data_IF_457949988538
#
_entry.id   IF_457949988538
#
_cell.length_a   1.000
_cell.length_b   1.000
_cell.length_c   1.000
_cell.angle_alpha   90.00
_cell.angle_beta   90.00
_cell.angle_gamma   90.00
#
_symmetry.space_group_name_H-M   'P 1'
#
loop_
_entity.id
_entity.type
_entity.pdbx_description
1 polymer ?
#
# COMPACT_ATOMS: atom_id res chain seq x y z
N UNK A 1 -10.06 8.08 -7.28
CA UNK A 1 -10.22 7.96 -6.16
C UNK A 1 -10.02 6.50 -5.47
N UNK A 2 -9.45 6.23 -3.98
CA UNK A 2 -9.23 4.92 -3.58
C UNK A 2 -9.77 4.92 -1.88
N UNK A 3 -10.47 4.35 -1.73
CA UNK A 3 -11.05 4.60 -0.36
C UNK A 3 -10.24 3.30 0.81
N UNK A 4 -9.55 3.34 1.95
CA UNK A 4 -9.62 2.23 2.58
C UNK A 4 -10.11 2.02 3.24
N UNK A 5 -10.62 0.26 3.11
CA UNK A 5 -11.78 0.03 3.83
C UNK A 5 -11.95 -1.40 3.77
N UNK A 6 -12.25 -1.59 5.27
CA UNK A 6 -12.19 -3.46 5.75
C UNK A 6 -13.28 -2.90 6.71
N UNK A 7 -14.20 -4.33 7.20
CA UNK A 7 -15.13 -4.30 8.01
C UNK A 7 -15.50 -5.43 8.69
N UNK A 8 -15.63 -5.80 9.79
CA UNK A 8 -16.40 -6.67 10.66
C UNK A 8 -16.54 -8.48 9.91
N UNK A 9 -16.41 -8.29 8.74
CA UNK A 9 -16.41 -9.43 7.94
C UNK A 9 -16.45 -9.25 6.37
N UNK A 10 -16.42 -10.54 5.43
CA UNK A 10 -16.05 -10.54 4.51
C UNK A 10 -17.15 -10.25 3.36
N UNK A 11 -18.41 -10.18 4.19
CA UNK A 11 -19.75 -9.83 3.44
C UNK A 11 -20.03 -8.67 3.49
N UNK A 12 -19.30 -8.00 4.72
CA UNK A 12 -19.89 -6.78 5.28
C UNK A 12 -18.77 -5.58 4.09
N UNK A 13 -17.73 -6.52 4.05
CA UNK A 13 -16.55 -5.26 3.16
C UNK A 13 -17.06 -5.56 1.95
N UNK A 14 -17.45 -6.83 1.11
CA UNK A 14 -17.77 -6.85 -0.06
C UNK A 14 -18.75 -5.76 -0.38
N UNK A 15 -19.78 -6.31 0.44
CA UNK A 15 -21.86 -5.11 0.55
C UNK A 15 -20.98 -3.50 0.15
N UNK A 16 -19.82 -3.37 1.30
CA UNK A 16 -19.42 -1.86 1.07
C UNK A 16 -18.66 -1.80 -0.30
N UNK A 17 -17.89 -2.81 -0.65
CA UNK A 17 -16.72 -2.39 -1.82
C UNK A 17 -17.88 -2.28 -3.29
N UNK A 18 -19.24 -2.90 -3.40
CA UNK A 18 -20.29 -2.99 -4.30
C UNK A 18 -20.96 -1.60 -4.30
N UNK A 19 -21.16 -1.29 -3.42
CA UNK A 19 -21.83 0.14 -2.80
C UNK A 19 -20.72 1.13 -3.44
N UNK A 20 -19.72 1.24 -3.19
CA UNK A 20 -18.92 2.08 -3.53
C UNK A 20 -18.09 2.16 -5.30
N UNK A 21 -18.39 0.87 -5.75
CA UNK A 21 -17.67 0.75 -6.85
C UNK A 21 -19.70 1.44 -7.63
N UNK A 22 -20.32 1.07 -7.42
CA UNK A 22 -21.50 1.28 -8.15
C UNK A 22 -21.85 3.36 -8.21
N UNK A 23 -21.03 3.93 -6.79
CA UNK A 23 -20.66 5.69 -6.38
C UNK A 23 -19.34 5.64 -7.14
N UNK A 24 -19.26 5.13 -8.66
CA UNK A 24 -18.16 5.99 -9.23
C UNK A 24 -16.40 5.26 -8.62
N UNK A 25 -16.25 4.68 -7.80
CA UNK A 25 -14.55 4.28 -6.94
C UNK A 25 -14.49 3.25 -8.03
N UNK A 26 -13.13 3.94 -8.54
CA UNK A 26 -12.49 2.95 -9.78
C UNK A 26 -11.19 1.69 -8.94
N UNK A 27 -11.33 2.17 -8.23
CA UNK A 27 -10.18 0.82 -7.05
C UNK A 27 -10.75 0.61 -5.91
N UNK A 28 -10.05 -0.99 -5.62
CA UNK A 28 -10.70 -1.45 -4.46
C UNK A 28 -9.49 -1.11 -3.65
N UNK A 29 -9.65 -1.02 -2.33
CA UNK A 29 -8.31 -1.16 -1.20
C UNK A 29 -8.85 -2.13 0.02
N UNK A 30 -8.22 -2.64 0.30
CA UNK A 30 -8.52 -4.12 1.57
C UNK A 30 -7.53 -3.56 2.46
N UNK A 31 -8.46 -3.27 3.90
CA UNK A 31 -7.52 -3.72 5.60
C UNK A 31 -8.13 -4.72 5.66
N UNK A 32 -6.88 -5.66 6.18
CA UNK A 32 -6.80 -6.75 6.68
C UNK A 32 -7.84 -6.59 8.40
N UNK A 33 -7.50 -7.68 8.81
CA UNK A 33 -7.64 -7.17 10.84
C UNK A 33 -6.19 -7.91 11.17
N UNK A 34 -6.18 -8.20 12.35
CA UNK A 34 -4.38 -7.76 12.97
C UNK A 34 -4.53 -9.44 13.17
N UNK A 35 -4.91 -10.56 13.36
CA UNK A 35 -4.71 -11.92 12.83
C UNK A 35 -4.14 -12.18 11.47
N UNK A 36 -5.11 -11.54 10.28
CA UNK A 36 -4.65 -11.64 8.92
C UNK A 36 -2.98 -10.97 9.22
N UNK A 37 -2.91 -10.06 9.28
CA UNK A 37 -1.84 -9.18 9.22
C UNK A 37 -1.03 -9.98 10.20
N UNK A 38 -0.94 -10.99 11.21
CA UNK A 38 0.11 -11.37 11.51
C UNK A 38 -0.09 -13.34 11.35
N UNK A 39 -0.64 -13.34 10.33
CA UNK A 39 -0.75 -14.98 10.29
C UNK A 39 -1.43 -16.10 10.82
N UNK A 40 -2.24 -15.45 11.93
CA UNK A 40 -3.32 -16.47 12.47
C UNK A 40 -4.34 -16.58 12.05
N UNK A 41 -5.12 -17.72 12.18
CA UNK A 41 -6.31 -18.18 12.15
C UNK A 41 -7.06 -17.43 12.71
N UNK A 42 -8.56 -17.29 12.51
CA UNK A 42 -9.50 -16.11 13.35
C UNK A 42 -9.92 -17.15 15.09
N UNK A 43 -9.65 -18.57 14.76
CA UNK A 43 -9.83 -19.23 15.70
C UNK A 43 -8.40 -19.57 16.69
N UNK A 44 -7.34 -18.87 16.79
CA UNK A 44 -6.24 -19.30 17.13
C UNK A 44 -6.36 -18.16 18.46
N UNK A 45 -5.77 -18.92 19.60
CA UNK A 45 -6.04 -18.18 21.08
C UNK A 45 -5.49 -16.48 21.13
N UNK A 46 -4.24 -16.76 20.10
CA UNK A 46 -3.98 -15.02 20.40
C UNK A 46 -4.82 -13.85 18.91
N UNK A 47 -5.68 -14.72 18.43
CA UNK A 47 -6.48 -13.77 17.58
C UNK A 47 -7.48 -13.18 18.60
N UNK A 48 -8.26 -14.10 19.65
CA UNK A 48 -9.25 -13.40 20.33
C UNK A 48 -9.04 -11.92 20.79
N UNK A 49 -10.61 -11.44 20.33
CA UNK A 49 -10.61 -9.84 20.60
C UNK A 49 -10.18 -8.89 19.27
N UNK A 50 -9.42 -9.52 18.64
CA UNK A 50 -8.95 -8.96 17.26
C UNK A 50 -9.17 -9.22 15.98
N UNK A 51 -10.28 -10.40 15.86
CA UNK A 51 -10.97 -10.89 14.60
C UNK A 51 -12.05 -9.52 14.28
N UNK A 52 -11.72 -9.15 12.74
CA UNK A 52 -12.25 -8.18 12.19
C UNK A 52 -12.36 -6.55 12.98
N UNK A 53 -11.31 -6.46 13.96
CA UNK A 53 -11.54 -5.25 14.76
C UNK A 53 -11.61 -3.90 14.00
N UNK A 54 -10.08 -4.24 13.10
CA UNK A 54 -9.03 -3.29 12.18
C UNK A 54 -9.31 -3.18 11.00
N UNK A 55 -10.42 -4.67 10.13
CA UNK A 55 -10.21 -4.74 8.66
C UNK A 55 -10.80 -6.11 8.43
N UNK A 56 -10.75 -6.81 7.38
CA UNK A 56 -11.82 -8.29 7.37
C UNK A 56 -10.95 -9.59 7.41
N UNK A 57 -11.38 -10.06 8.66
CA UNK A 57 -10.87 -11.35 8.26
C UNK A 57 -10.48 -12.30 7.15
N UNK A 58 -9.18 -12.68 6.75
CA UNK A 58 -9.31 -13.73 5.76
C UNK A 58 -8.15 -15.03 5.86
N UNK A 59 -8.83 -16.20 6.56
CA UNK A 59 -7.66 -17.13 7.34
C UNK A 59 -7.88 -18.49 5.82
N UNK A 60 -8.74 -18.53 4.86
CA UNK A 60 -8.76 -19.00 3.80
C UNK A 60 -9.09 -18.78 2.39
N UNK A 61 -9.28 -19.62 1.04
CA UNK A 61 -9.57 -19.15 0.01
C UNK A 61 -11.19 -19.12 0.25
N UNK A 62 -11.92 -19.52 1.40
CA UNK A 62 -13.50 -19.01 1.59
C UNK A 62 -13.76 -17.92 1.77
N UNK A 63 -12.98 -17.37 2.21
CA UNK A 63 -13.36 -15.93 3.06
C UNK A 63 -12.78 -14.55 1.87
N UNK A 64 -11.76 -15.53 1.15
CA UNK A 64 -11.29 -14.55 -0.36
C UNK A 64 -12.49 -14.87 -1.28
N UNK A 65 -13.52 -15.87 -1.86
CA UNK A 65 -14.61 -15.86 -2.46
C UNK A 65 -15.62 -14.98 -1.85
N UNK A 66 -15.68 -15.11 -0.36
CA UNK A 66 -17.14 -13.93 0.07
C UNK A 66 -16.95 -12.60 -0.28
N UNK A 67 -15.24 -12.43 -0.04
CA UNK A 67 -14.58 -10.88 -0.11
C UNK A 67 -15.02 -10.42 -1.47
N UNK A 68 -14.83 -11.19 -2.18
CA UNK A 68 -14.55 -10.76 -3.79
C UNK A 68 -16.06 -11.01 -4.71
N UNK A 69 -16.80 -11.87 -4.33
CA UNK A 69 -18.29 -12.21 -4.49
C UNK A 69 -18.91 -10.84 -5.53
N UNK A 70 -19.51 -11.29 -6.74
CA UNK A 70 -19.67 -10.55 -7.59
C UNK A 70 -18.86 -9.14 -8.24
N UNK A 71 -17.63 -9.39 -7.87
CA UNK A 71 -16.58 -8.07 -8.23
C UNK A 71 -15.63 -8.67 -9.08
N UNK A 72 -15.86 -8.24 -10.57
CA UNK A 72 -14.72 -9.12 -11.57
C UNK A 72 -13.60 -8.64 -11.26
N UNK A 73 -12.97 -9.59 -11.07
CA UNK A 73 -11.26 -9.09 -10.27
C UNK A 73 -9.60 -8.52 -11.79
N UNK A 74 -10.20 -9.14 -12.52
CA UNK A 74 -9.81 -8.69 -13.89
C UNK A 74 -9.66 -7.68 -14.42
N UNK A 75 -11.05 -6.47 -14.25
CA UNK A 75 -11.46 -5.32 -14.57
C UNK A 75 -11.28 -4.21 -12.93
N UNK A 76 -10.61 -4.84 -12.17
CA UNK A 76 -10.27 -4.08 -10.56
C UNK A 76 -8.93 -4.12 -10.51
N UNK A 77 -8.64 -2.69 -10.28
CA UNK A 77 -7.28 -2.53 -9.38
C UNK A 77 -7.35 -2.51 -7.95
N UNK A 78 -6.89 -3.49 -7.49
CA UNK A 78 -6.99 -3.65 -6.24
C UNK A 78 -5.38 -3.42 -5.19
N UNK A 79 -5.79 -2.85 -4.26
CA UNK A 79 -4.97 -2.16 -2.89
C UNK A 79 -4.81 -3.28 -2.47
N UNK A 80 -3.92 -4.37 -1.78
CA UNK A 80 -4.06 -4.82 -0.11
C UNK A 80 -3.04 -4.62 0.43
N UNK A 81 -3.60 -3.82 1.80
CA UNK A 81 -2.36 -3.47 2.61
C UNK A 81 -1.94 -4.00 3.60
N UNK A 82 -1.43 -5.49 3.03
CA UNK A 82 -1.17 -6.70 3.63
C UNK A 82 0.75 -6.41 3.17
N UNK A 83 0.97 -7.68 4.61
CA UNK A 83 2.81 -7.09 4.51
C UNK A 83 3.73 -8.69 4.72
N UNK A 84 3.53 -9.58 6.05
CA UNK A 84 4.53 -10.69 6.60
C UNK A 84 3.64 -11.86 6.06
N UNK A 85 2.41 -11.73 5.50
CA UNK A 85 1.55 -12.54 4.87
C UNK A 85 1.04 -12.10 3.48
N UNK A 86 1.38 -11.05 2.82
CA UNK A 86 1.22 -10.76 1.37
C UNK A 86 1.32 -11.57 0.26
N UNK A 87 2.25 -12.64 0.23
CA UNK A 87 2.48 -13.65 -0.47
C UNK A 87 1.21 -14.56 -0.64
N UNK A 88 0.95 -15.22 0.52
CA UNK A 88 -0.38 -15.94 0.78
C UNK A 88 -1.68 -14.93 0.39
N UNK A 89 -1.76 -14.20 0.65
CA UNK A 89 -3.14 -12.65 0.71
C UNK A 89 -3.04 -13.03 -1.10
N UNK A 90 -2.01 -12.66 -1.77
CA UNK A 90 -1.83 -12.81 -3.20
C UNK A 90 -2.47 -14.20 -4.09
N UNK A 91 -1.79 -15.36 -3.50
CA UNK A 91 -2.05 -16.20 -3.79
C UNK A 91 -3.45 -16.63 -3.97
N UNK A 92 -4.48 -16.37 -2.90
CA UNK A 92 -5.88 -16.48 -2.59
C UNK A 92 -6.41 -15.76 -3.57
N UNK A 93 -5.98 -14.39 -3.30
CA UNK A 93 -6.76 -13.45 -4.64
C UNK A 93 -6.33 -14.00 -5.80
N UNK A 94 -5.35 -14.51 -6.37
CA UNK A 94 -5.20 -15.22 -7.85
C UNK A 94 -5.82 -15.81 -8.15
N UNK A 95 -5.84 -16.99 -6.91
CA UNK A 95 -7.18 -18.32 -7.06
C UNK A 95 -8.61 -17.83 -7.49
N UNK A 96 -9.12 -16.77 -6.86
CA UNK A 96 -10.49 -16.79 -6.78
C UNK A 96 -10.72 -16.02 -8.14
N UNK A 97 -9.57 -15.22 -8.70
CA UNK A 97 -9.51 -14.63 -10.37
C UNK A 97 -9.89 -15.67 -11.19
N UNK A 98 -8.64 -16.71 -10.83
CA UNK A 98 -8.77 -18.01 -11.80
C UNK A 98 -9.96 -18.75 -11.86
N UNK A 99 -10.65 -18.56 -10.58
CA UNK A 99 -12.09 -19.32 -10.47
C UNK A 99 -13.12 -18.62 -11.21
N UNK A 100 -12.99 -16.79 -11.11
CA UNK A 100 -13.56 -16.21 -11.87
C UNK A 100 -13.82 -15.90 -13.30
N UNK A 101 -12.93 -16.94 -14.02
CA UNK A 101 -11.98 -17.11 -15.83
C UNK A 101 -11.33 -15.97 -15.69
N UNK A 102 -10.45 -15.36 -15.23
CA UNK A 102 -9.53 -13.92 -15.49
C UNK A 102 -8.65 -14.79 -16.05
N UNK A 103 -7.94 -14.15 -16.79
CA UNK A 103 -6.52 -14.14 -17.07
C UNK A 103 -5.84 -13.06 -16.33
N UNK A 104 -4.71 -14.24 -15.58
CA UNK A 104 -4.03 -13.41 -14.42
C UNK A 104 -2.98 -12.14 -14.79
N UNK A 105 -2.57 -12.48 -16.03
CA UNK A 105 -1.74 -12.05 -16.67
C UNK A 105 -1.76 -10.30 -16.72
N UNK A 106 -3.53 -9.67 -16.72
CA UNK A 106 -4.19 -9.27 -16.90
C UNK A 106 -4.72 -8.37 -15.47
N UNK A 107 -4.43 -9.25 -14.52
CA UNK A 107 -4.99 -8.78 -13.16
C UNK A 107 -3.87 -7.39 -12.59
N UNK A 108 -4.44 -6.29 -12.04
CA UNK A 108 -3.74 -4.92 -11.69
C UNK A 108 -4.32 -5.07 -10.50
N UNK A 109 -3.15 -4.34 -9.29
CA UNK A 109 -3.18 -4.17 -8.17
C UNK A 109 -1.85 -3.81 -7.33
N UNK A 110 -1.35 -3.93 -6.05
CA UNK A 110 -0.79 -3.37 -5.06
C UNK A 110 -0.92 -4.14 -3.60
N UNK A 111 0.30 -5.08 -3.95
CA UNK A 111 0.79 -5.92 -2.52
C UNK A 111 1.47 -4.76 -1.35
N UNK A 112 1.81 -4.19 0.05
CA UNK A 112 2.22 -3.23 0.28
C UNK A 112 3.62 -4.39 0.74
N UNK A 113 3.32 -5.49 0.99
CA UNK A 113 4.87 -6.24 0.90
C UNK A 113 6.15 -5.73 1.49
N UNK A 114 6.20 -4.53 2.53
CA UNK A 114 7.10 -4.08 3.21
C UNK A 114 7.68 -4.26 4.42
N UNK A 115 8.71 -5.64 4.23
CA UNK A 115 8.49 -6.12 5.68
C UNK A 115 9.50 -5.27 6.41
N UNK A 116 10.61 -4.41 5.71
CA UNK A 116 11.41 -3.70 6.76
C UNK A 116 10.85 -2.84 7.80
N UNK A 117 9.85 -1.79 7.07
CA UNK A 117 8.77 -1.00 7.54
C UNK A 117 7.85 -1.45 8.97
N UNK A 118 7.79 -2.84 8.85
CA UNK A 118 7.22 -3.73 10.12
C UNK A 118 7.99 -3.87 11.33
N UNK A 119 9.48 -4.23 11.51
CA UNK A 119 10.47 -4.27 12.57
C UNK A 119 10.33 -2.80 12.98
N UNK A 120 10.62 -1.71 11.82
CA UNK A 120 10.96 -0.45 12.21
C UNK A 120 9.93 0.75 13.12
N UNK A 121 8.41 0.46 12.66
CA UNK A 121 7.28 1.29 12.56
C UNK A 121 5.93 0.67 13.50
N UNK A 122 5.93 -0.46 12.20
CA UNK A 122 4.74 -1.12 12.19
C UNK A 122 4.11 -2.04 13.02
N UNK A 123 5.41 -3.21 13.23
CA UNK A 123 5.04 -4.55 14.12
C UNK A 123 4.18 -5.20 13.88
N UNK A 124 3.98 -5.71 12.61
CA UNK A 124 3.21 -6.82 11.93
C UNK A 124 4.21 -7.94 11.47
N UNK A 125 5.21 -7.90 11.78
CA UNK A 125 6.16 -8.89 11.27
C UNK A 125 5.34 -10.43 11.72
N UNK A 126 6.19 -11.81 11.32
CA UNK A 126 6.09 -13.08 11.66
C UNK A 126 7.67 -13.62 11.44
N UNK A 127 8.07 -13.46 10.56
CA UNK A 127 9.18 -14.21 10.51
C UNK A 127 10.54 -13.32 11.04
N UNK A 128 11.78 -14.09 11.33
CA UNK A 128 13.01 -12.84 11.13
C UNK A 128 13.14 -12.21 9.45
N UNK A 129 14.22 -11.30 9.92
CA UNK A 129 14.39 -10.34 8.71
C UNK A 129 14.75 -10.73 7.58
N UNK A 130 15.76 -11.97 7.60
CA UNK A 130 15.95 -12.81 6.21
C UNK A 130 15.24 -13.49 5.47
N UNK A 131 13.90 -14.40 6.03
CA UNK A 131 13.23 -14.79 5.57
C UNK A 131 12.11 -14.55 4.98
N UNK A 132 11.81 -13.37 5.71
CA UNK A 132 10.90 -12.19 5.17
C UNK A 132 11.30 -12.13 4.02
N UNK A 133 12.64 -10.99 3.75
CA UNK A 133 13.09 -10.35 2.73
C UNK A 133 12.88 -11.66 1.63
N UNK A 134 13.42 -12.69 1.64
CA UNK A 134 13.43 -13.67 0.56
C UNK A 134 11.60 -14.17 0.31
N UNK A 135 10.67 -14.10 0.67
CA UNK A 135 9.45 -14.30 0.89
C UNK A 135 9.05 -12.48 -0.15
N UNK A 136 9.55 -11.64 0.45
CA UNK A 136 8.91 -10.85 -0.58
C UNK A 136 10.09 -10.40 -1.91
N UNK A 137 11.13 -11.21 -2.24
CA UNK A 137 12.06 -11.27 -3.34
C UNK A 137 11.38 -12.34 -4.41
N UNK A 138 10.33 -13.48 -3.77
CA UNK A 138 10.30 -14.22 -4.51
C UNK A 138 8.63 -14.12 -4.89
N UNK A 139 7.73 -12.95 -3.92
CA UNK A 139 6.41 -12.54 -5.03
C UNK A 139 6.96 -11.67 -5.84
N UNK A 140 8.10 -10.70 -6.10
CA UNK A 140 8.53 -10.00 -6.70
C UNK A 140 9.10 -10.92 -8.25
N UNK A 141 9.62 -11.70 -7.91
CA UNK A 141 10.28 -12.83 -8.95
C UNK A 141 8.89 -13.29 -10.07
N UNK A 142 8.13 -13.57 -9.27
CA UNK A 142 7.18 -14.54 -9.22
C UNK A 142 5.81 -13.20 -10.17
N UNK A 143 5.48 -12.15 -9.68
CA UNK A 143 4.87 -11.51 -10.16
C UNK A 143 5.30 -10.80 -11.50
N UNK A 144 6.81 -10.30 -11.30
CA UNK A 144 7.20 -9.60 -12.65
C UNK A 144 7.09 -10.75 -13.94
N UNK A 145 7.33 -12.22 -13.74
CA UNK A 145 6.52 -13.07 -14.89
C UNK A 145 5.58 -13.54 -15.54
N UNK A 146 4.46 -13.80 -13.78
CA UNK A 146 3.04 -14.58 -14.54
C UNK A 146 1.86 -13.15 -13.96
N UNK A 147 2.27 -11.76 -13.47
CA UNK A 147 1.13 -11.05 -13.16
C UNK A 147 1.81 -9.41 -13.43
N UNK A 148 2.45 -9.23 -14.45
CA UNK A 148 3.22 -8.90 -14.95
C UNK A 148 2.10 -7.07 -14.51
N UNK A 149 1.21 -6.92 -14.55
CA UNK A 149 0.19 -5.34 -14.06
C UNK A 149 0.27 -5.29 -12.61
N UNK A 150 0.59 -6.21 -11.77
CA UNK A 150 0.83 -5.93 -10.10
C UNK A 150 1.74 -5.54 -10.20
N UNK A 151 2.01 -4.63 -8.74
CA UNK A 151 2.94 -3.98 -8.09
C UNK A 151 3.66 -4.56 -6.70
N UNK A 152 4.30 -5.75 -7.14
CA UNK A 152 4.22 -6.26 -5.94
C UNK A 152 4.74 -5.91 -4.24
N UNK A 153 5.50 -4.72 -4.54
CA UNK A 153 5.39 -4.34 -3.33
C UNK A 153 5.70 -2.55 -3.55
N UNK A 154 4.83 -2.21 -2.34
CA UNK A 154 5.03 -0.88 -2.21
C UNK A 154 5.69 -0.15 -0.93
N UNK A 155 6.63 0.10 -1.23
CA UNK A 155 7.44 0.19 -0.08
C UNK A 155 7.15 2.03 0.61
N UNK A 156 7.21 1.83 1.73
CA UNK A 156 5.73 2.23 2.47
C UNK A 156 6.74 3.60 3.67
N UNK A 157 7.05 4.29 3.29
CA UNK A 157 7.64 5.42 4.35
C UNK A 157 6.77 6.56 5.07
N UNK A 158 5.25 6.58 5.18
CA UNK A 158 4.23 6.58 6.12
C UNK A 158 4.29 6.21 6.92
N UNK A 159 4.60 5.07 7.73
CA UNK A 159 4.34 4.39 8.59
C UNK A 159 5.81 5.15 9.83
N UNK A 160 7.17 5.25 9.26
CA UNK A 160 8.04 5.56 9.32
C UNK A 160 7.84 6.94 9.99
N UNK A 161 7.17 7.96 9.35
CA UNK A 161 6.86 9.36 9.75
C UNK A 161 5.76 9.28 11.11
N UNK A 162 4.96 8.68 10.53
CA UNK A 162 3.70 8.54 11.84
C UNK A 162 4.66 7.87 13.39
N UNK A 163 5.75 7.12 13.19
CA UNK A 163 6.71 6.88 13.88
C UNK A 163 7.79 8.08 14.84
N UNK A 164 7.60 8.89 14.06
CA UNK A 164 8.47 10.15 14.15
C UNK A 164 9.50 10.58 13.70
N UNK A 165 9.74 9.83 12.36
CA UNK A 165 10.82 9.94 11.35
C UNK A 165 10.94 11.64 10.57
N UNK A 166 11.75 12.04 10.69
CA UNK A 166 11.93 13.47 9.77
C UNK A 166 11.67 13.33 8.55
N UNK A 167 11.84 14.31 7.47
CA UNK A 167 11.22 13.92 5.66
C UNK A 167 13.00 13.33 5.61
N UNK A 168 13.59 13.95 6.55
CA UNK A 168 15.21 13.44 5.69
C UNK A 168 15.15 11.58 6.20
N UNK A 169 14.56 11.53 7.28
CA UNK A 169 14.80 10.10 7.85
C UNK A 169 14.21 9.22 6.65
N UNK A 170 12.98 9.95 6.77
CA UNK A 170 12.04 9.11 5.72
C UNK A 170 12.39 9.13 4.44
N UNK A 171 13.28 10.05 3.51
CA UNK A 171 13.62 9.46 2.30
C UNK A 171 14.74 8.19 2.60
N UNK A 172 15.74 8.55 3.38
CA UNK A 172 16.64 7.91 3.88
C UNK A 172 16.64 6.00 3.62
N UNK A 173 15.53 6.12 4.73
CA UNK A 173 15.25 4.47 5.40
C UNK A 173 14.53 4.24 4.25
N UNK A 174 13.39 4.67 3.27
CA UNK A 174 12.71 4.26 2.33
C UNK A 174 13.79 4.03 1.13
N UNK A 175 14.95 4.97 0.51
CA UNK A 175 15.38 4.38 -0.07
C UNK A 175 16.42 3.30 0.17
N UNK A 176 17.21 3.22 0.97
CA UNK A 176 17.69 1.94 1.70
C UNK A 176 16.45 0.90 1.12
N UNK A 177 15.24 1.12 1.80
CA UNK A 177 14.55 -0.45 1.82
C UNK A 177 14.75 -0.69 0.53
N UNK A 178 14.59 0.19 -0.55
CA UNK A 178 14.30 -0.36 -2.28
C UNK A 178 15.95 -0.38 -2.57
N UNK A 179 16.63 -0.15 -2.47
CA UNK A 179 18.26 -0.64 -2.48
C UNK A 179 17.90 -2.01 -2.02
N UNK A 180 17.89 -2.52 -0.65
CA UNK A 180 18.19 -4.02 -0.60
C UNK A 180 17.11 -4.92 -1.06
N UNK A 181 15.76 -4.63 -1.30
CA UNK A 181 15.25 -4.99 -2.27
C UNK A 181 15.44 -5.28 -3.48
N UNK A 182 15.83 -4.71 -4.14
CA UNK A 182 16.55 -4.43 -5.62
C UNK A 182 17.51 -5.47 -5.38
N UNK A 183 18.80 -5.35 -4.55
CA UNK A 183 19.82 -5.93 -4.57
C UNK A 183 19.27 -7.35 -4.17
N UNK A 184 18.32 -7.72 -3.01
CA UNK A 184 18.14 -8.87 -3.43
C UNK A 184 17.31 -9.86 -4.19
N UNK A 185 16.62 -9.22 -4.94
CA UNK A 185 15.89 -9.85 -6.60
C UNK A 185 17.16 -9.94 -7.16
N UNK A 186 18.10 -8.68 -7.19
CA UNK A 186 19.39 -9.42 -8.30
C UNK A 186 20.23 -10.53 -7.94
N UNK A 187 20.62 -10.43 -6.65
CA UNK A 187 21.43 -11.44 -6.08
C UNK A 187 20.30 -13.02 -6.15
N UNK A 188 19.34 -13.19 -5.95
CA UNK A 188 18.58 -14.59 -6.12
C UNK A 188 18.84 -15.02 -7.16
N UNK A 189 18.87 -14.57 -8.34
CA UNK A 189 19.01 -14.93 -9.97
C UNK A 189 17.61 -15.53 -10.51
N UNK A 190 16.60 -15.20 -9.75
CA UNK A 190 14.85 -15.70 -10.36
C UNK A 190 14.62 -14.71 -11.32
N UNK A 191 15.28 -13.31 -11.49
CA UNK A 191 15.07 -12.19 -12.66
C UNK A 191 16.10 -12.43 -13.75
N UNK A 192 15.93 -12.25 -14.63
CA UNK A 192 16.98 -12.48 -15.70
C UNK A 192 17.85 -10.76 -15.25
N UNK A 193 18.84 -10.57 -15.63
CA UNK A 193 19.12 -9.56 -15.43
C UNK A 193 19.01 -8.31 -16.18
N UNK A 194 18.85 -8.37 -17.30
CA UNK A 194 18.24 -7.95 -18.92
C UNK A 194 16.69 -7.27 -18.34
N UNK A 195 16.12 -8.36 -17.61
CA UNK A 195 14.66 -7.91 -16.75
C UNK A 195 14.71 -7.01 -15.64
N UNK A 196 15.65 -6.82 -15.32
CA UNK A 196 15.63 -5.57 -14.04
C UNK A 196 14.80 -4.06 -14.03
N UNK A 197 14.79 -3.97 -15.39
CA UNK A 197 13.54 -2.52 -15.75
C UNK A 197 12.25 -2.95 -15.24
N UNK A 198 11.75 -4.27 -15.63
CA UNK A 198 10.88 -4.79 -15.23
C UNK A 198 10.45 -4.77 -13.55
N UNK A 199 11.13 -5.02 -13.11
CA UNK A 199 11.42 -5.13 -11.27
C UNK A 199 11.02 -3.94 -10.80
N UNK A 200 11.97 -2.68 -11.51
CA UNK A 200 12.28 -1.28 -11.01
C UNK A 200 10.97 -0.71 -11.53
N UNK A 201 10.60 -0.91 -12.38
CA UNK A 201 9.14 -0.32 -13.44
C UNK A 201 8.11 -0.92 -12.37
N UNK A 202 8.18 -1.66 -11.51
CA UNK A 202 6.86 -2.35 -10.53
C UNK A 202 6.80 -1.92 -9.30
N UNK A 203 8.14 -1.62 -8.78
CA UNK A 203 8.00 -0.89 -7.08
C UNK A 203 6.89 0.29 -7.61
N UNK A 204 6.40 0.20 -5.97
CA UNK A 204 5.70 1.24 -5.83
C UNK A 204 5.87 2.07 -4.70
N UNK A 205 5.52 3.78 -3.93
CA UNK A 205 6.06 4.01 -2.76
C UNK A 205 4.68 4.58 -2.43
N UNK A 206 5.00 4.39 -0.75
CA UNK A 206 3.59 4.90 -0.17
C UNK A 206 4.12 6.08 1.27
N UNK A 207 4.04 7.28 0.88
CA UNK A 207 4.97 8.24 1.21
C UNK A 207 3.20 8.64 2.50
N UNK A 208 4.14 9.62 3.17
CA UNK A 208 3.24 10.67 4.15
C UNK A 208 3.75 12.43 4.03
N UNK A 209 2.43 12.93 3.75
CA UNK A 209 3.07 14.41 4.14
C UNK A 209 2.17 15.28 5.32
N UNK A 210 2.94 16.30 5.96
CA UNK A 210 2.16 17.02 7.16
C UNK A 210 2.07 18.01 6.48
N UNK A 211 1.99 18.82 7.45
CA UNK A 211 1.78 20.43 7.26
C UNK A 211 2.47 21.60 6.89
N UNK A 212 3.92 21.12 6.56
CA UNK A 212 5.06 21.44 6.77
C UNK A 212 5.55 21.39 4.88
N UNK A 213 3.93 22.18 4.41
CA UNK A 213 3.88 22.39 2.63
C UNK A 213 5.04 22.57 2.00
N UNK A 214 6.02 23.08 2.09
CA UNK A 214 7.58 23.43 1.54
C UNK A 214 8.46 22.70 1.58
N UNK A 215 8.52 22.37 3.08
CA UNK A 215 9.24 20.90 2.95
C UNK A 215 8.69 19.38 2.31
N UNK A 216 7.77 19.29 2.64
CA UNK A 216 6.87 18.03 2.24
C UNK A 216 6.85 17.60 0.57
N UNK A 217 6.76 19.31 -0.31
CA UNK A 217 6.79 19.50 -1.70
C UNK A 217 8.57 19.27 -2.17
N UNK A 218 9.61 19.87 -1.16
CA UNK A 218 10.73 19.37 -1.49
C UNK A 218 11.03 17.84 -1.13
N UNK A 219 10.56 16.94 -0.22
CA UNK A 219 10.62 16.00 0.13
C UNK A 219 10.53 15.50 -1.31
N UNK A 220 9.24 15.43 -1.71
CA UNK A 220 8.41 14.65 -3.06
C UNK A 220 9.59 14.67 -3.99
N UNK A 221 10.17 16.05 -4.58
CA UNK A 221 11.33 16.29 -5.75
C UNK A 221 12.22 15.41 -5.16
N UNK A 222 12.92 15.27 -4.39
CA UNK A 222 13.86 14.75 -3.86
C UNK A 222 14.27 13.00 -3.88
N UNK A 223 12.75 12.85 -3.14
CA UNK A 223 13.04 11.23 -3.35
C UNK A 223 12.78 10.70 -4.92
N UNK A 224 11.62 11.70 -6.01
CA UNK A 224 11.69 11.41 -7.70
C UNK A 224 13.72 11.21 -8.24
N UNK A 225 14.25 12.13 -7.70
CA UNK A 225 15.56 12.83 -8.34
C UNK A 225 16.24 11.38 -7.52
N UNK A 226 16.22 11.42 -6.18
CA UNK A 226 17.11 10.55 -5.85
C UNK A 226 16.82 8.88 -6.24
N UNK A 227 15.64 8.68 -6.52
CA UNK A 227 15.35 7.33 -7.05
C UNK A 227 15.72 7.08 -8.76
N UNK A 228 15.42 7.64 -9.37
CA UNK A 228 16.34 8.46 -10.96
C UNK A 228 17.57 7.78 -10.93
N UNK A 229 18.45 8.40 -9.59
CA UNK A 229 19.88 8.60 -9.64
C UNK A 229 20.01 7.11 -9.58
N UNK A 230 19.62 6.61 -7.85
CA UNK A 230 20.00 5.21 -7.85
C UNK A 230 19.99 3.75 -8.93
N UNK A 231 18.08 4.52 -9.86
CA UNK A 231 18.05 3.49 -10.68
C UNK A 231 18.70 3.31 -11.84
N UNK A 232 19.21 4.48 -12.29
CA UNK A 232 20.32 4.71 -13.42
C UNK A 232 21.43 4.56 -13.41
N UNK A 233 21.90 5.23 -11.57
CA UNK A 233 23.91 4.89 -12.30
C UNK A 233 24.14 3.38 -11.08
N UNK A 234 23.33 2.69 -10.00
CA UNK A 234 23.58 1.46 -9.54
C UNK A 234 22.78 0.60 -10.29
N UNK A 235 21.76 0.77 -10.77
CA UNK A 235 21.19 -1.06 -11.33
C UNK A 235 21.03 -0.35 -12.86
N UNK A 236 21.67 0.34 -13.78
CA UNK A 236 21.57 0.64 -14.74
C UNK A 236 20.68 0.46 -15.70
N UNK A 237 19.69 0.93 -15.59
CA UNK A 237 18.09 0.73 -15.77
C UNK A 237 18.27 2.07 -17.11
N UNK A 238 18.05 1.72 -18.53
CA UNK A 238 18.12 3.05 -19.60
C UNK A 238 16.81 3.31 -19.65
N UNK A 239 15.67 2.92 -19.50
CA UNK A 239 14.15 3.54 -19.83
C UNK A 239 13.80 4.06 -18.93
N UNK A 240 13.60 5.70 -18.93
CA UNK A 240 13.48 6.33 -17.73
C UNK A 240 11.63 5.96 -17.79
N UNK A 241 10.61 4.92 -18.46
CA UNK A 241 9.79 4.79 -18.07
C UNK A 241 10.01 3.69 -16.70
N UNK A 242 10.91 2.91 -16.15
CA UNK A 242 10.91 2.34 -15.58
C UNK A 242 11.50 2.75 -14.36
N UNK A 243 12.24 3.95 -14.66
CA UNK A 243 12.62 4.85 -13.00
C UNK A 243 12.16 5.86 -12.74
N UNK A 244 10.39 5.65 -13.21
CA UNK A 244 9.33 6.75 -12.65
C UNK A 244 9.27 6.49 -11.26
N UNK A 245 8.98 7.54 -10.43
CA UNK A 245 8.79 7.46 -9.36
C UNK A 245 7.53 7.24 -8.71
N UNK A 246 6.68 6.28 -8.56
CA UNK A 246 5.36 6.10 -8.40
C UNK A 246 5.31 5.78 -7.09
N UNK A 247 4.04 7.14 -6.54
CA UNK A 247 3.77 6.88 -5.88
C UNK A 247 2.29 6.91 -5.14
N UNK A 248 1.97 6.76 -3.97
CA UNK A 248 0.50 6.76 -3.22
C UNK A 248 1.21 7.93 -2.39
N UNK A 249 0.20 8.54 -1.78
CA UNK A 249 0.11 9.29 -0.29
C UNK A 249 -0.71 9.24 0.47
N UNK A 250 -0.67 8.96 1.71
CA UNK A 250 -1.70 9.73 2.80
C UNK A 250 -1.45 10.71 3.91
N UNK A 251 -1.93 11.78 3.74
CA UNK A 251 -1.11 12.99 4.60
C UNK A 251 -1.39 12.81 5.98
N UNK A 252 -0.79 13.18 6.60
CA UNK A 252 -0.12 12.76 7.86
C UNK A 252 -1.16 13.19 8.97
N UNK A 253 -1.88 11.69 9.75
CA UNK A 253 -2.74 11.54 10.77
C UNK A 253 -2.49 11.68 11.71
N UNK A 254 -1.44 11.83 12.67
CA UNK A 254 -0.70 12.07 13.93
C UNK A 254 -0.75 13.27 13.95
N UNK A 255 -0.67 14.24 12.84
CA UNK A 255 -0.67 16.01 13.05
C UNK A 255 -2.37 16.13 13.17
N UNK A 256 -3.53 15.43 13.09
CA UNK A 256 -4.58 15.91 13.75
C UNK A 256 -4.86 15.72 15.33
N UNK A 257 -5.73 17.08 15.14
CA UNK A 257 -5.91 16.69 16.65
C UNK A 257 -7.41 16.81 17.28
N UNK A 258 -7.33 15.99 18.18
CA UNK A 258 -8.52 15.43 19.02
C UNK A 258 -9.79 17.28 19.83
N UNK A 259 -8.74 18.26 19.97
CA UNK A 259 -9.56 18.78 20.44
C UNK A 259 -9.67 19.85 18.78
N UNK A 260 -11.24 20.41 19.12
CA UNK A 260 -11.30 21.32 17.76
C UNK A 260 -10.88 20.71 16.76
N UNK A 261 -11.38 19.22 16.12
CA UNK A 261 -10.96 18.81 15.05
C UNK A 261 -11.61 19.08 14.30
N UNK A 262 -12.78 20.14 13.53
CA UNK A 262 -12.89 20.92 12.53
C UNK A 262 -11.92 21.40 11.93
N UNK A 263 -10.96 22.02 12.58
CA UNK A 263 -9.51 22.23 12.26
C UNK A 263 -8.77 21.73 11.52
N UNK A 264 -8.88 20.10 11.43
CA UNK A 264 -8.23 19.14 10.94
C UNK A 264 -8.64 19.51 9.30
N UNK A 265 -9.40 20.16 8.83
CA UNK A 265 -9.73 19.90 7.69
C UNK A 265 -8.91 20.94 7.13
N UNK A 266 -8.27 22.04 7.25
CA UNK A 266 -7.48 22.79 6.70
C UNK A 266 -5.91 22.64 6.49
N UNK A 267 -5.90 21.37 7.97
CA UNK A 267 -4.54 20.82 7.95
C UNK A 267 -4.38 20.33 6.56
N UNK A 268 -5.68 18.94 6.31
CA UNK A 268 -5.45 18.06 5.65
C UNK A 268 -5.52 18.22 4.00
N UNK A 269 -6.13 20.09 3.64
CA UNK A 269 -6.03 20.70 2.28
C UNK A 269 -4.53 21.19 2.53
N UNK A 270 -4.08 21.51 3.43
CA UNK A 270 -2.74 21.75 3.31
C UNK A 270 -1.49 21.07 2.89
N UNK A 271 -1.88 19.71 3.54
CA UNK A 271 -1.01 18.63 2.94
C UNK A 271 -1.10 18.20 2.07
N UNK A 272 -2.41 18.37 1.32
CA UNK A 272 -2.88 17.44 0.28
C UNK A 272 -2.14 18.21 -1.20
N UNK A 273 -1.98 19.89 -0.93
CA UNK A 273 -1.53 20.40 -1.58
C UNK A 273 -0.38 20.38 -1.91
N UNK A 274 0.40 20.43 -1.01
CA UNK A 274 2.22 19.71 -0.91
C UNK A 274 2.35 18.62 -1.90
N UNK A 275 2.09 17.51 -2.34
CA UNK A 275 1.73 16.65 -3.06
C UNK A 275 0.87 16.56 -4.22
N UNK A 276 0.36 17.60 -4.71
CA UNK A 276 -0.92 17.34 -5.80
C UNK A 276 -0.28 18.90 -6.70
N UNK A 277 0.79 19.85 -6.03
CA UNK A 277 0.95 21.33 -6.64
C UNK A 277 2.12 20.64 -8.10
N UNK A 278 3.16 19.98 -7.60
CA UNK A 278 3.96 19.76 -8.13
C UNK A 278 4.13 18.99 -9.21
N UNK A 279 4.34 19.89 -10.38
CA UNK A 279 4.07 19.01 -11.69
C UNK A 279 4.93 17.85 -11.67
N UNK A 280 6.20 18.04 -11.70
CA UNK A 280 7.18 16.82 -11.82
C UNK A 280 7.44 15.72 -10.37
N UNK A 281 6.83 16.05 -9.63
CA UNK A 281 6.55 15.24 -8.03
C UNK A 281 5.03 15.12 -8.03
N UNK A 282 3.68 15.01 -8.71
CA UNK A 282 2.86 14.76 -8.30
C UNK A 282 2.42 13.10 -7.92
N UNK A 283 1.87 13.03 -6.34
CA UNK A 283 0.62 11.91 -6.72
C UNK A 283 0.16 11.24 -7.04
N UNK A 284 0.33 9.95 -7.29
CA UNK A 284 -0.84 9.01 -8.54
C UNK A 284 -1.90 8.31 -7.43
N UNK A 285 -1.83 8.82 -6.61
CA UNK A 285 -3.13 8.40 -5.20
C UNK A 285 -2.55 9.07 -4.13
N UNK A 286 -4.14 9.81 -3.66
CA UNK A 286 -4.11 10.32 -2.56
C UNK A 286 -5.12 9.99 -1.85
N UNK A 287 -4.77 9.69 -0.20
CA UNK A 287 -5.89 9.20 0.45
C UNK A 287 -5.10 10.31 1.63
N UNK A 288 -6.92 10.75 2.12
CA UNK A 288 -6.80 11.79 3.08
C UNK A 288 -7.57 11.28 4.25
N UNK A 289 -7.11 11.49 5.59
CA UNK A 289 -8.10 11.04 6.51
C UNK A 289 -9.31 11.74 6.35
N UNK A 290 -10.44 11.40 8.00
CA UNK A 290 -11.71 12.06 8.11
C UNK A 290 -10.83 13.43 9.09
N UNK A 291 -11.87 14.15 8.84
CA UNK A 291 -11.38 15.47 10.50
C UNK A 291 -11.44 14.77 11.12
N UNK A 292 -12.33 14.14 11.85
CA UNK A 292 -12.20 13.18 13.05
C UNK A 292 -11.63 12.06 13.68
N UNK A 293 -10.80 11.97 12.53
CA UNK A 293 -9.84 10.72 12.76
C UNK A 293 -8.82 10.72 14.16
N UNK A 294 -8.47 11.82 14.84
CA UNK A 294 -8.11 11.59 16.34
C UNK A 294 -9.00 11.39 16.85
N UNK A 295 -10.54 10.85 16.78
CA UNK A 295 -11.43 10.63 17.72
C UNK A 295 -11.59 9.10 17.63
N UNK A 296 -11.28 8.61 16.39
CA UNK A 296 -11.73 7.35 15.84
C UNK A 296 -12.24 6.87 14.72
N UNK A 297 -12.88 5.67 14.32
CA UNK A 297 -12.61 5.71 13.02
C UNK A 297 -13.93 6.62 12.80
N UNK A 298 -13.58 6.83 11.06
CA UNK A 298 -14.72 8.09 10.41
C UNK A 298 -16.44 6.95 10.25
N UNK A 299 -17.27 7.55 10.19
CA UNK A 299 -18.48 7.23 9.77
C UNK A 299 -18.56 7.72 8.39
N UNK A 300 -19.68 6.93 7.49
CA UNK A 300 -19.91 7.35 5.97
C UNK A 300 -19.91 8.78 5.89
N UNK A 301 -20.92 9.64 6.70
CA UNK A 301 -20.49 11.05 6.74
C UNK A 301 -19.36 11.50 6.86
N UNK A 302 -18.52 11.14 7.52
CA UNK A 302 -16.82 12.09 7.90
C UNK A 302 -16.00 11.83 6.43
N UNK A 303 -16.13 10.59 6.07
CA UNK A 303 -15.61 9.98 4.82
C UNK A 303 -15.98 10.68 3.65
N UNK A 304 -16.88 11.54 3.63
CA UNK A 304 -17.60 12.51 2.32
C UNK A 304 -16.95 13.40 2.21
N UNK A 305 -16.36 14.05 3.71
CA UNK A 305 -15.46 15.61 3.18
C UNK A 305 -14.46 15.08 2.75
N UNK A 306 -13.67 14.17 3.09
CA UNK A 306 -12.19 13.72 2.36
C UNK A 306 -12.05 13.31 1.05
N UNK A 307 -12.97 12.55 0.52
CA UNK A 307 -13.18 12.52 -0.83
C UNK A 307 -14.17 14.01 -1.80
N UNK A 308 -14.51 14.60 -0.83
CA UNK A 308 -14.86 16.78 -1.51
C UNK A 308 -13.65 17.28 -1.37
N UNK A 309 -12.74 16.90 -0.66
CA UNK A 309 -11.15 17.95 -0.68
C UNK A 309 -10.33 17.51 -1.74
N UNK A 310 -10.46 16.25 -2.36
CA UNK A 310 -10.04 16.14 -3.45
C UNK A 310 -10.56 16.22 -4.76
#
# INVERSE_FOLDING_TARGET
MRTYAGHSTAEASNELYRRNLAKGQTGLSVAFDLPTQTGYDSDHILARGEVGRVGVPVAHLGDMRRLFQDIPLEQMNTSMTINATAMWLLALYQVVAEEQGADITKLQGTTQNDIVKEYLSRGTHVFPPGPSLRLTTDMIAYTVSHIPKWNPINICSYHLQEAGATPVQEIAYAMSTAIAVLDAVRDSGQVPQERMGDVVGRISFFVNAGVRFIEEMCKMRAFGRIWDRITRERYGIEDPKHRRFRYGVQVNSLGLTEAQPENNVQRIVLEMLAVTLSKDARARAVQLPAWNEALGLPRPWDQQWSLRIQ
#
